data_IF_212273160919
#
_entry.id   IF_212273160919
#
_cell.length_a   1.000
_cell.length_b   1.000
_cell.length_c   1.000
_cell.angle_alpha   90.00
_cell.angle_beta   90.00
_cell.angle_gamma   90.00
#
_symmetry.space_group_name_H-M   'P 1'
#
loop_
_entity.id
_entity.type
_entity.pdbx_description
1 polymer ?
#
# COMPACT_ATOMS: atom_id res chain seq x y z
N UNK A 1 29.53 7.36 12.99
CA UNK A 1 28.23 7.26 13.29
C UNK A 1 27.40 6.04 12.13
N UNK A 2 27.09 4.79 12.54
CA UNK A 2 26.23 3.32 11.49
C UNK A 2 24.98 3.53 12.36
N UNK A 3 23.98 4.87 11.90
CA UNK A 3 22.53 4.69 12.34
C UNK A 3 22.15 3.19 11.95
N UNK A 4 22.19 2.04 12.78
CA UNK A 4 21.41 1.24 12.18
C UNK A 4 20.25 0.89 11.50
N UNK A 5 20.05 1.04 10.29
CA UNK A 5 18.49 1.06 9.67
C UNK A 5 17.74 0.34 10.58
N UNK A 6 17.03 1.10 11.40
CA UNK A 6 15.87 0.63 12.26
C UNK A 6 14.86 0.38 11.65
N UNK A 7 15.10 0.67 10.10
CA UNK A 7 13.57 -0.09 8.84
C UNK A 7 14.15 -1.60 8.70
N UNK A 8 15.35 -2.11 9.14
CA UNK A 8 15.39 -3.59 8.64
C UNK A 8 14.81 -4.13 9.44
N UNK A 9 14.36 -4.03 10.68
CA UNK A 9 13.31 -5.17 11.40
C UNK A 9 12.53 -5.75 10.59
N UNK A 10 12.07 -6.86 11.29
CA UNK A 10 10.90 -7.94 10.12
C UNK A 10 9.91 -7.16 10.26
N UNK A 11 9.05 -6.59 11.51
CA UNK A 11 8.40 -6.01 11.30
C UNK A 11 7.80 -4.38 11.24
N UNK A 12 9.09 -4.17 10.84
CA UNK A 12 8.77 -2.39 10.19
C UNK A 12 8.84 -2.91 9.09
N UNK A 13 9.60 -3.92 7.85
CA UNK A 13 9.32 -3.74 6.77
C UNK A 13 7.68 -4.72 6.57
N UNK A 14 7.52 -5.24 7.34
CA UNK A 14 5.65 -5.71 7.35
C UNK A 14 4.90 -4.16 7.48
N UNK A 15 5.08 -3.58 8.35
CA UNK A 15 4.14 -2.56 8.11
C UNK A 15 4.13 -1.33 7.05
N UNK A 16 5.86 -1.48 6.59
CA UNK A 16 6.08 -0.50 5.32
C UNK A 16 5.15 -0.92 3.92
N UNK A 17 5.34 -2.50 4.01
CA UNK A 17 4.85 -3.34 2.88
C UNK A 17 3.11 -3.22 2.72
N UNK A 18 2.49 -3.00 3.90
CA UNK A 18 1.40 -2.91 4.29
C UNK A 18 0.98 -1.44 3.94
N UNK A 19 1.55 -0.59 4.22
CA UNK A 19 1.02 0.52 4.24
C UNK A 19 1.41 1.61 2.41
N UNK A 20 2.46 0.84 1.66
CA UNK A 20 2.78 0.62 0.50
C UNK A 20 1.17 0.02 -0.21
N UNK A 21 1.33 -1.31 -0.14
CA UNK A 21 0.38 -1.69 -1.10
C UNK A 21 -1.06 -1.17 -0.83
N UNK A 22 -1.14 -0.46 0.75
CA UNK A 22 -2.77 0.14 0.63
C UNK A 22 -2.75 1.24 -0.13
N UNK A 23 -2.14 2.03 0.00
CA UNK A 23 -1.88 3.47 -0.79
C UNK A 23 -2.00 3.15 -2.53
N UNK A 24 -1.88 1.91 -3.08
CA UNK A 24 -1.63 1.56 -4.55
C UNK A 24 -3.07 0.96 -4.91
N UNK A 25 -3.67 0.80 -3.68
CA UNK A 25 -5.51 -0.17 -4.00
C UNK A 25 -6.24 1.38 -4.20
N UNK A 26 -6.41 2.14 -3.08
CA UNK A 26 -7.20 3.35 -3.41
C UNK A 26 -7.05 4.12 -4.95
N UNK A 27 -6.35 3.22 -5.87
CA UNK A 27 -6.49 3.88 -6.75
C UNK A 27 -4.90 5.21 -6.97
N UNK A 28 -4.02 5.40 -6.09
CA UNK A 28 -2.79 5.83 -5.62
C UNK A 28 -1.77 5.67 -6.45
N UNK A 29 -0.84 6.73 -7.15
CA UNK A 29 -0.09 6.74 -7.41
C UNK A 29 1.34 7.11 -6.66
N UNK A 30 2.45 6.40 -6.34
CA UNK A 30 3.54 6.94 -5.52
C UNK A 30 4.27 7.51 -6.60
N UNK A 31 5.62 8.31 -5.80
CA UNK A 31 6.39 9.00 -6.87
C UNK A 31 7.21 8.31 -8.20
N UNK A 32 7.26 6.59 -7.85
CA UNK A 32 8.10 5.78 -8.53
C UNK A 32 7.01 4.90 -9.40
N UNK A 33 5.64 5.06 -9.70
CA UNK A 33 5.14 4.68 -10.64
C UNK A 33 5.41 5.40 -11.59
N UNK A 34 5.40 4.28 -12.52
CA UNK A 34 6.00 4.51 -14.09
C UNK A 34 5.45 3.69 -15.41
N UNK A 35 4.45 4.06 -15.88
CA UNK A 35 3.62 3.19 -16.58
C UNK A 35 2.66 1.98 -16.15
N UNK A 36 2.37 2.46 -15.39
CA UNK A 36 0.86 1.66 -14.08
C UNK A 36 1.67 0.37 -13.72
N UNK A 37 2.92 1.10 -13.43
CA UNK A 37 4.19 -0.23 -12.89
C UNK A 37 5.11 0.04 -11.69
N UNK A 38 4.87 -0.37 -10.44
CA UNK A 38 5.60 0.41 -9.29
C UNK A 38 5.99 -0.77 -8.59
N UNK A 39 7.56 -1.05 -8.55
CA UNK A 39 8.53 -1.51 -7.89
C UNK A 39 8.38 -1.49 -6.32
N UNK A 40 8.18 -0.26 -5.67
CA UNK A 40 7.35 -0.54 -4.14
C UNK A 40 5.95 -1.19 -3.62
N UNK A 41 5.81 -1.06 -4.84
CA UNK A 41 4.03 -2.14 -4.71
C UNK A 41 4.63 -3.55 -5.17
N UNK A 42 5.22 -3.50 -5.93
CA UNK A 42 5.60 -5.08 -6.25
C UNK A 42 6.03 -5.70 -5.06
N UNK A 43 7.51 -5.27 -4.51
CA UNK A 43 8.14 -5.57 -3.46
C UNK A 43 6.90 -5.85 -1.94
N UNK A 44 6.21 -4.76 -2.16
CA UNK A 44 5.35 -4.69 -0.75
C UNK A 44 3.97 -5.66 -0.98
N UNK A 45 3.69 -6.20 -2.20
CA UNK A 45 2.93 -7.79 -2.57
C UNK A 45 3.90 -8.81 -1.88
N UNK A 46 5.12 -8.58 -2.58
CA UNK A 46 6.00 -10.29 -2.03
C UNK A 46 6.14 -10.38 -0.80
N UNK A 47 6.16 -9.13 -0.40
CA UNK A 47 6.79 -9.43 1.61
C UNK A 47 5.22 -9.57 2.03
N UNK A 48 4.19 -8.79 1.78
CA UNK A 48 3.11 -9.59 2.59
C UNK A 48 2.70 -11.26 2.06
N UNK A 49 2.76 -11.52 1.01
CA UNK A 49 3.39 -12.52 0.84
C UNK A 49 3.89 -13.84 2.02
N UNK A 50 5.28 -13.30 2.46
CA UNK A 50 6.10 -14.02 3.09
C UNK A 50 5.74 -13.70 4.76
N UNK A 51 4.88 -12.71 5.34
CA UNK A 51 4.58 -12.97 6.28
C UNK A 51 3.16 -13.90 6.67
N UNK A 52 2.57 -14.27 7.62
CA UNK A 52 2.01 -14.75 8.04
C UNK A 52 0.24 -13.59 8.10
N UNK A 53 0.65 -12.97 8.52
CA UNK A 53 -0.55 -11.58 8.35
C UNK A 53 -0.99 -11.30 7.00
N UNK A 54 -0.03 -10.87 5.87
CA UNK A 54 -0.09 -10.51 5.10
C UNK A 54 -1.25 -10.61 4.28
N UNK A 55 -1.61 -12.28 4.17
CA UNK A 55 -2.44 -12.57 3.61
C UNK A 55 -4.05 -12.07 4.08
N UNK A 56 -4.42 -11.75 5.12
CA UNK A 56 -5.52 -10.67 5.35
C UNK A 56 -5.12 -9.19 4.51
N UNK A 57 -4.10 -9.06 4.86
CA UNK A 57 -4.21 -7.27 3.74
C UNK A 57 -4.45 -7.72 2.28
N UNK A 58 -3.57 -8.76 1.93
CA UNK A 58 -3.77 -9.10 0.48
C UNK A 58 -5.33 -9.44 -0.08
N UNK A 59 -6.12 -10.52 0.85
CA UNK A 59 -7.58 -10.35 0.98
C UNK A 59 -8.61 -8.75 0.96
N UNK A 60 -8.02 -7.97 1.82
CA UNK A 60 -8.44 -6.59 1.82
C UNK A 60 -8.17 -5.99 0.43
N UNK A 61 -6.98 -6.20 -0.24
CA UNK A 61 -6.92 -5.32 -1.60
C UNK A 61 -7.16 -6.03 -2.51
N UNK A 62 -7.98 -7.38 -2.25
CA UNK A 62 -8.25 -7.37 -3.74
C UNK A 62 -9.90 -7.30 -3.30
N UNK A 63 -10.63 -7.16 -2.29
CA UNK A 63 -11.93 -6.86 -1.97
C UNK A 63 -11.88 -5.35 -2.30
N UNK A 64 -12.83 -4.86 -3.37
CA UNK A 64 -13.19 -3.71 -4.12
C UNK A 64 -13.60 -3.01 -2.89
N UNK A 65 -12.76 -2.55 -2.10
CA UNK A 65 -13.44 -0.87 -1.10
C UNK A 65 -14.69 -0.36 -2.62
N UNK A 66 -15.73 -0.33 -1.91
CA UNK A 66 -16.58 0.65 -2.37
C UNK A 66 -16.03 1.95 -2.37
N UNK A 67 -15.61 2.52 -3.45
CA UNK A 67 -15.19 3.94 -3.85
C UNK A 67 -16.48 4.33 -3.22
N UNK A 68 -16.22 5.27 -1.79
CA UNK A 68 -16.94 6.12 -1.52
C UNK A 68 -17.08 7.47 -2.70
N UNK A 69 -17.53 7.26 -3.74
CA UNK A 69 -17.95 8.39 -4.66
C UNK A 69 -18.58 9.46 -3.71
N UNK A 70 -17.03 10.16 -3.31
CA UNK A 70 -17.29 11.65 -2.82
C UNK A 70 -17.82 12.76 -3.95
N UNK A 71 -18.83 12.11 -4.41
CA UNK A 71 -19.44 13.32 -5.92
C UNK A 71 -20.41 14.10 -4.58
N UNK A 72 -19.42 15.06 -3.55
CA UNK A 72 -19.58 16.49 -3.55
C UNK A 72 -19.38 17.52 -4.92
N UNK A 73 -20.09 16.71 -5.94
CA UNK A 73 -20.85 17.89 -6.36
C UNK A 73 -22.27 18.51 -6.56
N UNK A 74 -21.99 19.48 -6.03
CA UNK A 74 -23.53 20.09 -5.12
C UNK A 74 -23.50 20.74 -4.24
N UNK A 75 -23.15 22.24 -4.34
CA UNK A 75 -23.90 23.56 -4.16
C UNK A 75 -23.86 23.94 -2.71
N UNK A 76 -24.17 25.37 -3.14
CA UNK A 76 -24.91 26.73 -2.32
C UNK A 76 -23.54 27.71 -1.75
N UNK A 77 -23.82 28.67 -2.06
CA UNK A 77 -23.97 29.92 -3.10
C UNK A 77 -23.31 30.94 -3.62
#
# INVERSE_FOLDING_TARGET
>A
MTAVDESDRPADRFDAARRTALQHVDGGTCWHCIGGTCSQRTWALEELTRHPGGRQVLDKLRTPKPVKTMTEEGQQR
#
